data_IF_625916589738
#
_entry.id   IF_625916589738
#
_cell.length_a   1.000
_cell.length_b   1.000
_cell.length_c   1.000
_cell.angle_alpha   90.00
_cell.angle_beta   90.00
_cell.angle_gamma   90.00
#
_symmetry.space_group_name_H-M   'P 1'
#
loop_
_entity.id
_entity.type
_entity.pdbx_description
1 polymer ?
#
# COMPACT_ATOMS: atom_id res chain seq x y z
N UNK A 1 -9.20 -16.82 -5.32
CA UNK A 1 -7.86 -17.00 -5.58
C UNK A 1 -7.38 -16.09 -7.03
N UNK A 2 -8.40 -16.35 -8.13
CA UNK A 2 -7.77 -16.17 -9.62
C UNK A 2 -8.89 -14.40 -9.57
N UNK A 3 -9.47 -13.89 -8.68
CA UNK A 3 -10.47 -12.41 -8.47
C UNK A 3 -8.91 -11.83 -7.74
N UNK A 4 -8.01 -12.31 -6.75
CA UNK A 4 -7.56 -11.50 -6.29
C UNK A 4 -6.10 -11.22 -6.83
N UNK A 5 -5.67 -12.11 -7.52
CA UNK A 5 -4.64 -12.04 -8.58
C UNK A 5 -4.41 -11.27 -9.58
N UNK A 6 -6.01 -11.36 -10.69
CA UNK A 6 -6.37 -9.61 -11.58
C UNK A 6 -6.37 -8.19 -10.74
N UNK A 7 -6.66 -8.43 -9.59
CA UNK A 7 -6.35 -6.90 -8.65
C UNK A 7 -5.32 -6.39 -8.45
N UNK A 8 -4.46 -7.73 -8.14
CA UNK A 8 -2.75 -7.50 -7.92
C UNK A 8 -1.77 -7.02 -9.05
N UNK A 9 -2.71 -7.67 -10.59
CA UNK A 9 -1.79 -7.17 -12.07
C UNK A 9 -2.76 -5.72 -12.13
N UNK A 10 -4.16 -5.88 -12.33
CA UNK A 10 -4.48 -4.92 -12.74
C UNK A 10 -4.30 -3.14 -11.90
N UNK A 11 -4.46 -2.88 -10.90
CA UNK A 11 -4.38 -1.88 -10.14
C UNK A 11 -2.55 -1.37 -10.80
N UNK A 12 -1.76 -2.04 -10.83
CA UNK A 12 -0.37 -1.41 -11.38
C UNK A 12 0.11 -1.23 -12.61
N UNK A 13 -1.02 -1.77 -13.27
CA UNK A 13 -1.27 -1.18 -14.62
C UNK A 13 -2.07 0.00 -14.68
N UNK A 14 -2.99 0.06 -14.12
CA UNK A 14 -4.17 1.43 -14.04
C UNK A 14 -2.91 2.38 -13.81
N UNK A 15 -2.46 2.38 -12.84
CA UNK A 15 -1.61 3.38 -11.98
C UNK A 15 -0.24 3.35 -13.21
N UNK A 16 0.45 2.94 -13.92
CA UNK A 16 1.08 3.00 -15.14
C UNK A 16 0.43 3.87 -16.19
N UNK A 17 -0.75 3.49 -16.78
CA UNK A 17 -1.58 4.21 -17.77
C UNK A 17 -1.66 5.64 -17.24
N UNK A 18 -1.87 5.68 -15.93
CA UNK A 18 -2.51 7.00 -15.10
C UNK A 18 -1.02 8.19 -15.65
N UNK A 19 0.31 7.60 -14.89
CA UNK A 19 1.35 7.82 -14.91
C UNK A 19 1.90 8.01 -16.42
N UNK A 20 1.82 7.86 -17.02
CA UNK A 20 1.98 7.80 -18.22
C UNK A 20 1.16 9.12 -19.20
N UNK A 21 -0.32 8.94 -18.84
CA UNK A 21 -1.13 9.78 -19.76
C UNK A 21 -0.91 11.13 -19.29
N UNK A 22 -0.92 11.11 -17.94
CA UNK A 22 -0.86 12.31 -17.33
C UNK A 22 0.68 13.07 -17.97
N UNK A 23 1.92 12.00 -17.84
CA UNK A 23 2.98 12.74 -18.57
C UNK A 23 3.02 13.06 -20.03
N UNK A 24 2.27 12.72 -21.05
CA UNK A 24 2.03 13.27 -21.96
C UNK A 24 1.22 14.49 -22.04
N UNK A 25 -0.03 14.55 -21.28
CA UNK A 25 -0.84 16.01 -20.81
C UNK A 25 -0.14 16.85 -20.66
N UNK A 26 1.03 16.54 -19.64
CA UNK A 26 1.60 17.48 -18.76
C UNK A 26 2.82 17.91 -19.53
N UNK A 27 3.31 17.25 -20.44
CA UNK A 27 4.62 17.77 -21.42
C UNK A 27 3.75 18.81 -22.91
N UNK A 28 2.84 17.90 -23.12
CA UNK A 28 2.21 19.15 -23.81
C UNK A 28 1.72 20.43 -24.07
N UNK A 29 1.13 20.39 -22.16
CA UNK A 29 0.46 21.87 -21.61
C UNK A 29 1.89 22.57 -21.29
N UNK A 30 3.36 22.22 -21.93
CA UNK A 30 4.45 22.88 -21.26
C UNK A 30 4.72 24.34 -20.95
N UNK A 31 3.87 24.92 -21.71
CA UNK A 31 4.25 26.44 -20.85
C UNK A 31 3.36 26.97 -19.80
N UNK A 32 2.97 26.27 -18.57
CA UNK A 32 2.29 26.51 -17.65
C UNK A 32 3.08 25.87 -16.33
N UNK A 33 3.41 24.78 -16.27
CA UNK A 33 3.81 23.81 -15.11
C UNK A 33 5.45 23.71 -14.81
N UNK A 34 6.06 23.64 -16.18
CA UNK A 34 8.02 23.69 -16.09
C UNK A 34 8.06 24.98 -15.79
N UNK A 35 7.49 26.31 -15.57
CA UNK A 35 7.69 27.46 -14.88
C UNK A 35 7.82 27.46 -13.28
N UNK A 36 6.93 26.93 -13.18
CA UNK A 36 6.70 26.52 -11.74
C UNK A 36 8.05 25.64 -10.62
N UNK A 37 8.47 24.68 -12.03
CA UNK A 37 9.32 23.47 -11.37
C UNK A 37 10.57 24.03 -12.27
N UNK A 38 11.30 25.02 -12.00
CA UNK A 38 12.67 25.61 -12.19
C UNK A 38 13.66 24.29 -12.30
N UNK A 39 13.75 23.48 -12.95
CA UNK A 39 14.14 21.99 -13.12
C UNK A 39 13.94 21.25 -14.11
N UNK A 40 14.80 22.21 -15.31
CA UNK A 40 14.58 21.50 -16.28
C UNK A 40 16.54 21.14 -17.07
N UNK A 41 17.43 21.05 -16.08
CA UNK A 41 18.84 20.96 -15.75
C UNK A 41 18.76 19.53 -14.56
N UNK A 42 17.85 19.06 -13.90
CA UNK A 42 18.16 18.10 -12.67
C UNK A 42 17.60 17.39 -13.04
N UNK A 43 16.31 16.94 -14.06
CA UNK A 43 15.32 15.94 -14.07
C UNK A 43 15.62 14.81 -13.52
N UNK A 44 16.94 14.25 -14.20
CA UNK A 44 17.19 12.91 -14.40
C UNK A 44 18.18 12.44 -12.96
N UNK A 45 18.51 13.39 -12.66
CA UNK A 45 19.26 13.27 -10.99
C UNK A 45 17.87 12.80 -9.88
N UNK A 46 17.09 13.86 -10.11
CA UNK A 46 16.07 14.08 -9.16
C UNK A 46 14.64 12.92 -9.10
N UNK A 47 14.83 12.24 -10.34
CA UNK A 47 13.81 11.26 -11.12
C UNK A 47 14.68 9.69 -10.11
N UNK A 48 16.10 9.74 -10.04
CA UNK A 48 16.42 8.60 -9.68
C UNK A 48 16.80 8.67 -8.13
N UNK A 49 16.91 9.98 -7.57
CA UNK A 49 16.96 10.25 -5.99
C UNK A 49 15.67 9.71 -5.77
N UNK A 50 14.26 10.30 -6.24
CA UNK A 50 13.07 9.55 -6.09
C UNK A 50 12.65 8.09 -6.03
N UNK A 51 13.28 7.61 -7.00
CA UNK A 51 13.56 6.07 -6.85
C UNK A 51 14.23 5.40 -5.88
N UNK A 52 15.51 5.74 -5.83
CA UNK A 52 16.30 4.88 -4.65
C UNK A 52 15.53 5.54 -3.29
N UNK A 53 14.84 6.57 -2.98
CA UNK A 53 14.38 6.94 -1.64
C UNK A 53 12.49 5.71 -1.80
N UNK A 54 11.90 5.68 -2.50
CA UNK A 54 11.26 4.87 -2.81
C UNK A 54 11.50 3.42 -2.64
N UNK A 55 12.58 2.72 -3.23
CA UNK A 55 12.98 2.01 -3.14
C UNK A 55 13.68 0.94 -1.60
N UNK A 56 13.93 1.84 -0.93
CA UNK A 56 14.66 2.11 0.24
C UNK A 56 13.88 1.82 1.43
N UNK A 57 12.72 2.77 1.49
CA UNK A 57 11.65 3.11 2.11
C UNK A 57 10.31 1.97 2.05
N UNK A 58 10.25 1.31 0.87
CA UNK A 58 9.57 0.11 0.54
C UNK A 58 10.23 -1.13 1.64
N UNK A 59 11.70 -1.43 0.98
CA UNK A 59 12.26 -2.45 1.36
C UNK A 59 12.34 -2.50 3.42
N UNK A 60 12.59 -1.17 3.39
CA UNK A 60 12.68 -0.81 4.84
C UNK A 60 11.73 -1.45 5.88
N UNK A 61 10.18 -0.86 5.28
CA UNK A 61 9.12 -0.97 5.68
C UNK A 61 8.37 -2.73 6.02
N UNK A 62 9.26 -3.42 4.53
CA UNK A 62 8.75 -4.97 4.68
C UNK A 62 9.76 -5.34 5.77
N UNK A 63 10.69 -4.92 5.52
CA UNK A 63 11.50 -5.81 7.14
C UNK A 63 11.41 -5.03 8.28
N UNK A 64 11.06 -3.98 8.27
CA UNK A 64 10.48 -3.75 9.52
C UNK A 64 8.99 -5.09 9.91
N UNK A 65 8.32 -4.98 8.90
CA UNK A 65 7.27 -5.97 9.09
C UNK A 65 7.76 -7.46 9.29
N UNK A 66 8.58 -7.98 8.58
CA UNK A 66 9.15 -9.37 8.82
C UNK A 66 9.79 -10.08 9.81
N UNK A 67 10.68 -8.02 10.66
CA UNK A 67 10.67 -8.42 12.13
C UNK A 67 9.59 -8.61 13.19
N UNK A 68 8.55 -7.75 12.72
CA UNK A 68 7.42 -8.09 13.98
C UNK A 68 6.48 -9.73 13.78
N UNK A 69 6.34 -10.01 12.36
CA UNK A 69 5.74 -11.29 12.18
C UNK A 69 6.73 -12.64 12.98
N UNK A 70 7.97 -12.40 12.52
CA UNK A 70 8.72 -13.41 13.42
C UNK A 70 8.39 -13.71 15.06
N UNK A 71 8.13 -12.89 15.93
CA UNK A 71 8.13 -12.65 17.28
C UNK A 71 6.68 -12.77 17.83
N UNK A 72 5.50 -12.69 16.73
CA UNK A 72 4.16 -12.71 16.78
C UNK A 72 3.46 -13.99 16.74
N UNK A 73 3.77 -14.57 17.83
CA UNK A 73 2.42 -15.56 17.76
C UNK A 73 1.45 -15.67 18.80
N UNK A 74 1.77 -14.35 18.79
CA UNK A 74 0.17 -14.53 19.85
C UNK A 74 -0.90 -14.49 19.73
N UNK A 75 -1.57 -15.05 20.66
CA UNK A 75 -3.02 -14.88 20.33
C UNK A 75 -3.95 -14.81 21.36
N UNK A 76 -4.75 -13.79 21.58
CA UNK A 76 -5.80 -13.43 21.89
C UNK A 76 -7.10 -13.49 21.62
N UNK A 77 -8.25 -13.75 22.37
CA UNK A 77 -9.30 -14.63 22.43
C UNK A 77 -9.18 -15.68 21.47
N UNK A 78 -8.25 -16.28 20.65
CA UNK A 78 -8.45 -17.59 20.13
C UNK A 78 -8.23 -16.47 18.62
N UNK A 79 -7.79 -15.86 18.47
CA UNK A 79 -7.67 -14.85 17.17
C UNK A 79 -5.96 -14.73 17.00
N UNK A 80 -5.33 -15.08 16.18
CA UNK A 80 -3.97 -14.59 15.88
C UNK A 80 -3.93 -12.95 15.48
N UNK A 81 -3.28 -12.09 16.59
CA UNK A 81 -3.37 -11.19 15.92
C UNK A 81 -2.73 -10.07 15.00
N UNK A 82 -1.95 -10.79 14.23
CA UNK A 82 -0.94 -10.20 13.21
C UNK A 82 -2.02 -10.62 11.72
N UNK A 83 -2.98 -12.08 12.41
CA UNK A 83 -3.98 -12.23 11.32
C UNK A 83 -5.18 -11.61 11.04
N UNK A 84 -5.86 -10.93 12.00
CA UNK A 84 -6.42 -10.18 12.52
C UNK A 84 -5.99 -8.66 12.15
N UNK A 85 -5.13 -7.64 11.77
CA UNK A 85 -4.96 -6.89 11.96
C UNK A 85 -4.46 -6.51 10.13
N UNK A 86 -4.05 -7.53 9.59
CA UNK A 86 -3.19 -7.68 8.10
C UNK A 86 -4.44 -8.53 7.41
N UNK A 87 -5.43 -9.04 7.79
CA UNK A 87 -6.12 -9.87 6.91
C UNK A 87 -7.78 -9.82 7.45
N UNK A 88 -8.14 -10.37 8.19
CA UNK A 88 -9.24 -9.83 8.83
C UNK A 88 -9.67 -8.62 9.20
N UNK A 89 -9.52 -7.61 9.41
CA UNK A 89 -9.94 -6.01 9.74
C UNK A 89 -10.11 -5.35 8.17
N UNK A 90 -9.20 -5.49 7.75
CA UNK A 90 -8.52 -4.73 6.35
C UNK A 90 -10.05 -5.21 4.84
N UNK A 91 -10.59 -4.44 4.58
CA UNK A 91 -11.95 -4.46 3.96
C UNK A 91 -11.81 -4.29 1.97
N UNK A 92 -10.45 -3.53 1.96
CA UNK A 92 -10.14 -3.07 0.77
C UNK A 92 -9.27 -4.08 -0.04
N UNK A 93 -7.98 -4.23 0.52
CA UNK A 93 -6.80 -5.12 0.51
C UNK A 93 -6.43 -5.31 1.41
N UNK A 94 -5.33 -6.96 1.42
CA UNK A 94 -4.85 -7.59 2.68
C UNK A 94 -3.50 -6.92 2.73
N UNK A 95 -2.60 -7.13 3.99
CA UNK A 95 -1.47 -6.34 3.84
C UNK A 95 -0.90 -7.14 3.05
N UNK A 96 -0.31 -8.78 2.40
CA UNK A 96 0.02 -9.42 1.93
C UNK A 96 -0.15 -8.88 0.27
N UNK A 97 -0.88 -8.33 0.37
CA UNK A 97 -1.25 -8.17 -1.19
C UNK A 97 -1.20 -6.66 -1.59
N UNK A 98 -1.25 -5.11 -0.24
CA UNK A 98 -0.34 -4.27 -0.56
C UNK A 98 1.42 -4.50 -0.64
N UNK A 99 1.98 -5.61 -0.16
CA UNK A 99 3.50 -5.63 -0.45
C UNK A 99 3.60 -5.81 -1.36
N UNK A 100 3.18 -6.39 -2.64
CA UNK A 100 3.41 -7.37 -3.78
C UNK A 100 2.83 -6.35 -4.74
N UNK A 101 2.30 -5.34 -4.63
CA UNK A 101 1.89 -4.32 -4.72
C UNK A 101 2.64 -3.06 -4.97
N UNK A 102 3.49 -2.86 -3.83
CA UNK A 102 4.46 -1.79 -3.32
C UNK A 102 5.98 -3.20 -4.14
N UNK A 103 6.24 -3.85 -4.37
CA UNK A 103 7.09 -4.77 -5.11
C UNK A 103 7.08 -4.48 -6.46
N UNK A 104 6.25 -4.60 -6.37
CA UNK A 104 5.19 -4.49 -8.39
C UNK A 104 5.52 -3.18 -8.63
N UNK A 105 5.51 -2.13 -7.61
CA UNK A 105 5.73 -0.72 -8.11
C UNK A 105 7.23 0.10 -8.06
N UNK A 106 8.57 -0.93 -8.07
CA UNK A 106 9.65 -0.52 -7.83
C UNK A 106 9.87 -0.62 -9.45
N UNK A 107 10.08 -1.78 -10.34
CA UNK A 107 10.30 -1.87 -11.56
C UNK A 107 9.22 -0.72 -12.53
N UNK A 108 7.79 -0.58 -11.82
CA UNK A 108 7.36 0.09 -12.97
C UNK A 108 7.90 1.72 -12.48
N UNK A 109 8.01 2.17 -11.22
CA UNK A 109 8.83 3.36 -11.37
C UNK A 109 10.56 3.88 -11.84
N UNK A 110 11.13 2.31 -12.18
CA UNK A 110 11.96 2.75 -12.95
C UNK A 110 12.19 2.73 -14.04
N UNK A 111 10.87 2.39 -14.97
CA UNK A 111 10.32 2.81 -16.00
C UNK A 111 10.34 4.06 -16.35
N UNK A 112 9.67 4.83 -15.45
CA UNK A 112 9.21 6.43 -15.41
C UNK A 112 10.77 6.96 -15.66
N UNK A 113 11.30 6.76 -14.91
CA UNK A 113 13.09 7.35 -14.42
C UNK A 113 13.67 6.97 -15.90
N UNK A 114 13.77 6.05 -16.28
CA UNK A 114 14.47 5.56 -17.62
C UNK A 114 14.11 6.15 -18.82
N UNK A 115 12.90 6.96 -18.76
CA UNK A 115 12.18 7.58 -19.66
C UNK A 115 12.35 9.24 -19.71
N UNK A 116 12.72 9.75 -18.16
CA UNK A 116 12.84 10.86 -17.96
C UNK A 116 11.65 11.39 -17.55
N UNK A 117 10.31 10.59 -17.69
CA UNK A 117 8.73 10.89 -16.80
C UNK A 117 8.96 11.73 -15.35
N UNK A 118 8.88 12.61 -15.25
CA UNK A 118 8.59 13.16 -13.81
C UNK A 118 7.70 12.72 -13.11
N UNK A 119 6.49 13.11 -13.64
CA UNK A 119 5.12 13.30 -13.63
C UNK A 119 4.82 11.70 -12.57
N UNK A 120 4.78 10.77 -14.38
CA UNK A 120 4.76 9.34 -13.79
C UNK A 120 5.50 8.83 -12.31
N UNK A 121 6.65 9.30 -12.49
CA UNK A 121 7.76 9.06 -10.93
C UNK A 121 7.09 9.36 -9.86
N UNK A 122 6.56 11.25 -9.61
CA UNK A 122 6.23 11.26 -8.48
C UNK A 122 4.69 10.99 -8.30
N UNK A 123 4.02 10.52 -8.98
CA UNK A 123 2.92 9.89 -8.87
C UNK A 123 2.81 8.47 -7.94
N UNK A 124 3.78 7.29 -8.59
CA UNK A 124 4.02 6.45 -8.24
C UNK A 124 4.59 6.85 -7.27
N UNK A 125 5.70 7.19 -6.84
CA UNK A 125 6.21 7.83 -5.49
C UNK A 125 5.41 8.11 -4.69
N UNK A 126 4.01 8.38 -4.55
CA UNK A 126 2.97 9.51 -3.62
C UNK A 126 2.06 8.02 -3.36
N UNK A 127 1.50 7.59 -4.30
CA UNK A 127 1.36 6.08 -3.98
C UNK A 127 1.95 5.17 -3.06
N UNK A 128 3.14 4.94 -3.68
CA UNK A 128 4.30 4.22 -2.40
C UNK A 128 4.29 4.49 -0.80
N UNK A 129 4.13 5.72 -1.28
CA UNK A 129 4.40 6.72 0.26
C UNK A 129 2.62 6.29 1.44
N UNK A 130 2.01 6.14 0.19
CA UNK A 130 0.61 5.79 1.06
C UNK A 130 0.49 4.56 1.89
N UNK A 131 1.02 3.81 0.57
CA UNK A 131 0.84 2.05 1.27
C UNK A 131 2.06 1.58 2.19
N UNK A 132 2.64 2.08 2.47
CA UNK A 132 3.79 2.36 3.22
C UNK A 132 3.37 2.86 4.44
N UNK A 133 2.69 4.11 4.90
CA UNK A 133 2.23 4.54 6.17
C UNK A 133 0.77 3.51 6.48
N UNK A 134 0.55 2.96 5.73
CA UNK A 134 -0.62 2.21 5.92
C UNK A 134 0.00 0.55 6.52
N UNK A 135 0.98 0.26 5.89
CA UNK A 135 1.71 -0.81 6.49
C UNK A 135 2.06 -0.43 8.06
N UNK A 136 3.41 0.60 7.86
CA UNK A 136 3.22 1.27 9.42
C UNK A 136 2.44 1.49 10.67
N UNK A 137 1.02 1.97 10.03
CA UNK A 137 -0.10 2.35 11.02
C UNK A 137 -0.64 0.83 11.43
N UNK A 138 -0.39 -0.35 10.72
CA UNK A 138 -0.64 -1.59 11.22
C UNK A 138 -0.01 -1.74 11.83
N UNK A 139 1.34 -1.81 11.67
CA UNK A 139 2.89 -2.19 12.63
C UNK A 139 2.58 -1.47 13.80
N UNK A 140 2.13 -0.50 13.82
CA UNK A 140 1.95 0.06 15.06
C UNK A 140 0.77 -0.28 16.28
N UNK A 141 -0.29 -0.06 15.39
CA UNK A 141 -1.31 -0.65 16.25
C UNK A 141 -1.50 -2.28 16.76
N UNK A 142 -0.13 -2.98 16.32
CA UNK A 142 0.03 -4.25 16.66
C UNK A 142 0.79 -4.40 17.65
N UNK A 143 1.69 -3.68 17.56
CA UNK A 143 2.69 -3.02 18.50
C UNK A 143 2.64 -2.82 19.51
N UNK A 144 1.46 -1.64 20.02
CA UNK A 144 0.78 -1.20 20.70
C UNK A 144 -0.18 -2.10 21.17
N UNK A 145 -0.13 -2.84 22.61
CA UNK A 145 -0.79 -3.82 22.84
C UNK A 145 -1.34 -3.17 24.38
N UNK A 146 -2.83 -2.53 23.90
CA UNK A 146 -3.42 -1.30 24.63
C UNK A 146 -4.93 -1.93 24.94
N UNK A 147 -5.58 -1.61 25.66
CA UNK A 147 -6.92 -1.68 26.11
C UNK A 147 -7.89 -1.49 25.33
N UNK A 148 -7.66 -0.57 23.97
CA UNK A 148 -7.77 -0.24 22.88
C UNK A 148 -8.27 -1.09 22.02
N UNK A 149 -7.11 -2.22 21.70
CA UNK A 149 -7.02 -3.23 20.92
C UNK A 149 -8.10 -4.05 21.29
N UNK A 150 -7.59 -4.51 22.87
CA UNK A 150 -8.50 -5.77 23.34
C UNK A 150 -10.41 -5.35 22.88
N UNK A 151 -10.81 -3.78 22.87
CA UNK A 151 -11.87 -3.55 22.73
C UNK A 151 -12.29 -4.14 21.06
N UNK A 152 -11.01 -3.71 20.43
CA UNK A 152 -11.30 -3.57 18.46
C UNK A 152 -11.47 -5.11 18.17
N UNK A 153 -10.84 -6.15 19.04
CA UNK A 153 -10.85 -7.58 18.94
C UNK A 153 -12.38 -7.88 19.36
N UNK A 154 -12.88 -7.87 20.17
CA UNK A 154 -13.72 -7.98 21.22
C UNK A 154 -15.08 -7.33 20.65
N UNK A 155 -15.17 -6.65 20.07
CA UNK A 155 -16.38 -5.83 18.98
C UNK A 155 -16.27 -6.41 17.97
N UNK A 156 -15.07 -7.17 17.27
CA UNK A 156 -14.74 -7.69 15.73
C UNK A 156 -15.84 -8.88 16.10
N UNK A 157 -15.73 -9.63 17.03
CA UNK A 157 -15.98 -11.01 17.48
C UNK A 157 -17.37 -10.98 17.49
N UNK A 158 -18.29 -9.99 18.49
CA UNK A 158 -19.17 -10.15 18.75
C UNK A 158 -20.22 -9.32 17.18
N UNK A 159 -19.73 -8.95 16.80
CA UNK A 159 -19.96 -8.24 15.25
C UNK A 159 -20.26 -9.80 14.38
N UNK A 160 -19.11 -10.51 14.49
CA UNK A 160 -18.94 -11.81 13.52
C UNK A 160 -20.25 -12.49 14.17
N UNK A 161 -20.31 -13.18 15.15
CA UNK A 161 -21.47 -13.75 15.70
C UNK A 161 -23.06 -13.14 15.50
N UNK A 162 -22.74 -11.90 15.42
CA UNK A 162 -24.23 -11.19 15.43
C UNK A 162 -24.95 -11.57 13.71
N UNK A 163 -23.71 -11.15 12.80
CA UNK A 163 -24.29 -11.78 11.49
C UNK A 163 -24.35 -13.38 10.70
N UNK A 164 -23.53 -14.03 11.74
CA UNK A 164 -24.14 -15.48 11.49
C UNK A 164 -25.29 -16.10 12.15
N UNK A 165 -25.87 -15.55 13.47
CA UNK A 165 -27.13 -15.38 14.19
C UNK A 165 -27.90 -14.80 12.84
N UNK A 166 -27.87 -13.69 12.66
CA UNK A 166 -29.03 -12.81 11.36
C UNK A 166 -29.26 -13.89 10.00
N UNK A 167 -28.27 -14.67 10.03
CA UNK A 167 -27.86 -15.29 8.92
C UNK A 167 -29.18 -16.85 8.91
N UNK A 168 -28.62 -17.41 10.18
CA UNK A 168 -29.44 -18.94 10.55
C UNK A 168 -31.23 -18.42 10.93
N UNK A 169 -31.15 -17.42 11.25
CA UNK A 169 -32.33 -16.91 11.61
C UNK A 169 -33.67 -16.32 9.91
N UNK A 170 -32.21 -16.51 8.86
CA UNK A 170 -33.24 -16.24 7.86
C UNK A 170 -33.41 -17.05 6.77
N UNK A 171 -32.39 -18.26 7.39
CA UNK A 171 -32.41 -20.00 6.30
C UNK A 171 -33.79 -20.40 7.31
N UNK A 172 -34.05 -20.30 8.46
CA UNK A 172 -35.61 -21.00 8.75
C UNK A 172 -36.49 -20.19 9.00
#
# INVERSE_FOLDING_TARGET
MLANFIKWILIPILILLIGYEGTVYFENNSNRFINIFTISKEINSLTTTIWSVQAGIISLSIALLALVVGPSREKRYGLNLLEFYFVRKRKLYTGYEVIIILLLMIPFNYFFVAKNMLFGTLLNFFICLLGVLDILISIFKFLKIDDEVRYEIRSFILDEFRLLVEKENKDV
#
